data_IF_333672866180
#
_entry.id   IF_333672866180
#
_cell.length_a   1.000
_cell.length_b   1.000
_cell.length_c   1.000
_cell.angle_alpha   90.00
_cell.angle_beta   90.00
_cell.angle_gamma   90.00
#
_symmetry.space_group_name_H-M   'P 1'
#
loop_
_entity.id
_entity.type
_entity.pdbx_description
1 polymer ?
#
# COMPACT_ATOMS: atom_id res chain seq x y z
N UNK A 1 -19.93 16.51 -23.13
CA UNK A 1 -19.35 17.14 -21.85
C UNK A 1 -17.88 16.18 -21.05
N UNK A 2 -17.37 16.58 -21.92
CA UNK A 2 -15.57 16.39 -21.40
C UNK A 2 -15.22 16.60 -20.06
N UNK A 3 -15.45 15.83 -19.24
CA UNK A 3 -15.06 16.38 -17.74
C UNK A 3 -13.03 16.01 -17.41
N UNK A 4 -12.38 17.12 -17.65
CA UNK A 4 -10.73 17.00 -17.98
C UNK A 4 -10.53 16.73 -16.22
N UNK A 5 -10.28 15.56 -15.95
CA UNK A 5 -9.72 15.32 -14.64
C UNK A 5 -8.22 15.31 -14.16
N UNK A 6 -7.86 16.37 -13.78
CA UNK A 6 -6.36 16.81 -13.70
C UNK A 6 -5.77 15.82 -13.24
N UNK A 7 -4.44 15.17 -13.87
CA UNK A 7 -3.65 14.42 -13.94
C UNK A 7 -2.61 14.64 -13.01
N UNK A 8 -3.03 15.92 -12.04
CA UNK A 8 -1.56 16.22 -10.96
C UNK A 8 -2.58 15.39 -9.50
N UNK A 9 -3.84 14.88 -9.73
CA UNK A 9 -4.61 14.15 -8.42
C UNK A 9 -4.95 12.89 -8.77
N UNK A 10 -4.14 12.07 -9.67
CA UNK A 10 -4.24 10.52 -9.72
C UNK A 10 -5.94 10.03 -9.43
N UNK A 11 -6.65 11.23 -9.43
CA UNK A 11 -8.16 10.68 -9.54
C UNK A 11 -9.17 10.15 -10.68
N UNK A 12 -7.93 10.01 -11.58
CA UNK A 12 -8.82 9.52 -13.18
C UNK A 12 -8.80 7.99 -13.37
N UNK A 13 -7.92 7.11 -12.25
CA UNK A 13 -8.04 5.89 -12.80
C UNK A 13 -9.17 5.41 -11.65
N UNK A 14 -10.29 5.76 -12.75
CA UNK A 14 -12.21 5.57 -11.85
C UNK A 14 -11.75 3.60 -11.92
N UNK A 15 -10.74 2.98 -12.19
CA UNK A 15 -11.10 1.90 -12.52
C UNK A 15 -10.32 0.59 -12.10
N UNK A 16 -8.76 1.28 -11.13
CA UNK A 16 -7.98 -0.15 -10.65
C UNK A 16 -7.89 -0.20 -9.46
N UNK A 17 -9.13 0.24 -9.00
CA UNK A 17 -8.75 -0.01 -7.07
C UNK A 17 -10.35 -1.06 -7.44
N UNK A 18 -9.54 -2.84 -7.81
CA UNK A 18 -10.54 -3.88 -7.16
C UNK A 18 -9.78 -4.58 -6.55
N UNK A 19 -10.78 -6.15 -5.74
CA UNK A 19 -10.40 -6.96 -5.24
C UNK A 19 -9.49 -8.00 -6.47
N UNK A 20 -8.31 -8.32 -6.33
CA UNK A 20 -7.64 -9.33 -7.28
C UNK A 20 -8.05 -10.58 -7.13
N UNK A 21 -8.48 -11.16 -5.66
CA UNK A 21 -8.48 -12.26 -4.97
C UNK A 21 -9.88 -12.86 -4.91
N UNK A 22 -10.72 -13.62 -4.81
CA UNK A 22 -12.29 -14.25 -4.70
C UNK A 22 -12.27 -13.94 -2.82
N UNK A 23 -11.84 -14.43 -2.41
CA UNK A 23 -11.99 -14.65 -0.74
C UNK A 23 -11.49 -13.28 -0.16
N UNK A 24 -11.08 -12.02 -0.55
CA UNK A 24 -10.78 -10.65 -0.12
C UNK A 24 -11.49 -10.74 1.29
N UNK A 25 -12.84 -10.75 0.98
CA UNK A 25 -14.22 -10.82 1.88
C UNK A 25 -13.45 -11.13 3.38
N UNK A 26 -13.54 -12.94 2.97
CA UNK A 26 -13.19 -13.67 4.20
C UNK A 26 -11.98 -13.33 5.05
N UNK A 27 -10.73 -12.53 4.04
CA UNK A 27 -9.44 -12.18 4.61
C UNK A 27 -9.60 -10.50 5.17
N UNK A 28 -10.86 -10.06 4.96
CA UNK A 28 -10.90 -9.04 5.72
C UNK A 28 -10.08 -8.36 6.81
N UNK A 29 -10.41 -9.28 7.82
CA UNK A 29 -9.61 -9.03 9.09
C UNK A 29 -7.88 -8.54 9.08
N UNK A 30 -7.49 -9.19 7.81
CA UNK A 30 -5.80 -8.72 7.34
C UNK A 30 -5.37 -8.00 7.31
N UNK A 31 -6.84 -7.03 6.94
CA UNK A 31 -6.51 -5.79 6.06
C UNK A 31 -5.28 -5.02 7.30
N UNK A 32 -5.11 -5.09 8.69
CA UNK A 32 -4.29 -4.72 9.28
C UNK A 32 -3.24 -5.24 9.96
N UNK A 33 -3.09 -6.03 9.13
CA UNK A 33 -2.16 -7.12 9.66
C UNK A 33 -0.81 -7.01 9.29
N UNK A 34 -0.15 -7.11 10.24
CA UNK A 34 1.82 -6.91 9.61
C UNK A 34 2.22 -7.81 9.05
N UNK A 35 1.53 -9.08 9.02
CA UNK A 35 1.58 -10.56 8.30
C UNK A 35 1.36 -10.02 6.64
N UNK A 36 0.29 -9.61 7.16
CA UNK A 36 -0.93 -10.41 5.59
C UNK A 36 -1.05 -9.00 5.11
N UNK A 37 -1.16 -7.58 5.84
CA UNK A 37 -1.74 -6.28 5.48
C UNK A 37 -1.02 -5.88 3.71
N UNK A 38 0.44 -6.07 3.61
CA UNK A 38 0.63 -6.23 2.23
C UNK A 38 0.26 -7.16 1.38
N UNK A 39 -0.10 -7.95 1.42
CA UNK A 39 -0.93 -9.24 0.53
C UNK A 39 -2.29 -8.26 0.74
N UNK A 40 -2.96 -7.93 1.10
CA UNK A 40 -4.18 -7.37 1.51
C UNK A 40 -4.32 -6.18 0.81
N UNK A 41 -3.23 -5.48 1.19
CA UNK A 41 -3.30 -3.86 -0.03
C UNK A 41 -2.88 -4.12 -1.61
N UNK A 42 -2.28 -5.26 -1.85
CA UNK A 42 -1.68 -5.88 -3.14
C UNK A 42 -2.95 -6.40 -3.98
N UNK A 43 -3.73 -7.73 -3.11
CA UNK A 43 -4.74 -7.93 -3.57
C UNK A 43 -6.33 -8.03 -3.19
N UNK A 44 -6.71 -7.50 -2.38
CA UNK A 44 -7.61 -6.86 -1.64
C UNK A 44 -7.66 -5.49 -1.47
N UNK A 45 -7.31 -4.85 -2.54
CA UNK A 45 -7.33 -2.81 -1.97
C UNK A 45 -9.04 -2.68 -1.85
N UNK A 46 -9.86 -2.85 -2.48
CA UNK A 46 -11.03 -2.45 -2.29
C UNK A 46 -11.66 -2.88 -1.46
N UNK A 47 -11.88 -3.90 -0.92
CA UNK A 47 -12.29 -4.42 0.26
C UNK A 47 -11.72 -4.18 1.82
N UNK A 48 -10.45 -3.75 1.56
CA UNK A 48 -9.70 -3.23 2.85
C UNK A 48 -9.88 -1.56 2.69
N UNK A 49 -10.55 -1.01 1.93
CA UNK A 49 -10.88 -0.11 1.67
C UNK A 49 -9.86 1.14 1.64
N UNK A 50 -8.71 0.35 0.89
CA UNK A 50 -7.58 1.34 0.52
C UNK A 50 -7.08 1.83 -0.45
N UNK A 51 -8.50 2.16 -1.38
CA UNK A 51 -8.27 2.71 -3.04
C UNK A 51 -7.55 3.83 -3.15
N UNK A 52 -7.53 4.64 -2.24
CA UNK A 52 -6.99 5.92 -2.27
C UNK A 52 -5.31 6.20 -2.10
N UNK A 53 -5.09 4.90 -1.49
CA UNK A 53 -3.85 5.20 -0.94
C UNK A 53 -2.84 4.77 -2.27
N UNK A 54 -1.94 5.70 -2.78
CA UNK A 54 -1.13 5.47 -2.97
C UNK A 54 -0.14 4.34 -2.69
N UNK A 55 0.14 4.79 -1.62
CA UNK A 55 1.49 3.52 -1.32
C UNK A 55 1.11 3.12 0.27
N UNK A 56 1.50 1.97 0.69
CA UNK A 56 1.16 1.20 1.95
C UNK A 56 1.46 2.17 3.31
N UNK A 57 2.23 3.02 3.18
CA UNK A 57 3.04 3.44 4.51
C UNK A 57 1.81 4.05 5.06
N UNK A 58 0.60 4.60 4.67
CA UNK A 58 -0.16 5.41 5.59
C UNK A 58 -1.51 4.86 5.93
N UNK A 59 -0.67 3.59 6.67
CA UNK A 59 -1.57 2.61 7.27
C UNK A 59 -1.13 2.30 8.85
N UNK A 60 0.04 3.27 9.13
CA UNK A 60 0.41 3.27 10.42
C UNK A 60 1.12 1.76 10.60
N UNK A 61 0.75 0.76 9.45
CA UNK A 61 1.16 -0.93 9.47
C UNK A 61 2.31 -1.47 9.71
N UNK A 62 3.57 -2.10 9.78
CA UNK A 62 4.62 -2.56 9.97
C UNK A 62 4.52 -3.63 9.18
N UNK A 63 5.36 -4.20 8.19
CA UNK A 63 5.87 -4.96 6.94
C UNK A 63 6.23 -5.93 7.72
N UNK A 64 6.24 -6.80 7.17
CA UNK A 64 7.38 -8.34 7.20
C UNK A 64 8.41 -8.39 6.48
N UNK A 65 9.43 -7.37 6.37
CA UNK A 65 10.70 -8.03 5.96
C UNK A 65 11.78 -9.15 6.50
N UNK A 66 12.23 -10.03 5.95
CA UNK A 66 13.05 -11.13 6.01
C UNK A 66 12.41 -11.56 7.75
N UNK A 67 11.49 -11.80 8.03
CA UNK A 67 11.01 -12.26 9.33
C UNK A 67 11.29 -11.19 10.30
N UNK A 68 11.20 -10.15 10.26
CA UNK A 68 11.38 -8.84 11.03
C UNK A 68 9.50 -7.98 10.52
N UNK A 69 9.50 -7.12 11.39
CA UNK A 69 8.07 -6.46 11.37
C UNK A 69 8.42 -5.21 11.68
N UNK A 70 8.74 -4.47 10.76
CA UNK A 70 8.76 -2.80 10.96
C UNK A 70 8.07 -2.19 10.14
N UNK A 71 7.84 -0.27 10.55
CA UNK A 71 7.64 0.63 9.79
C UNK A 71 8.04 0.34 8.83
N UNK A 72 7.39 2.19 8.03
CA UNK A 72 8.57 2.53 6.93
C UNK A 72 9.57 3.75 7.27
N UNK A 73 9.43 4.61 8.38
CA UNK A 73 10.45 4.75 9.55
C UNK A 73 11.79 3.94 9.55
N UNK A 74 11.38 2.64 10.38
CA UNK A 74 12.38 2.04 10.98
C UNK A 74 13.24 1.23 9.30
N UNK A 75 12.72 1.22 8.51
CA UNK A 75 12.94 0.74 6.91
C UNK A 75 13.95 1.75 6.29
N UNK A 76 13.68 2.84 6.50
CA UNK A 76 14.12 3.97 5.36
C UNK A 76 15.57 4.20 6.92
N UNK A 77 15.84 4.28 7.88
CA UNK A 77 16.58 4.53 9.22
C UNK A 77 17.53 2.97 8.69
N UNK A 78 16.82 1.98 8.19
CA UNK A 78 18.00 0.83 8.75
C UNK A 78 18.37 0.69 6.56
N UNK A 79 18.03 1.80 5.77
CA UNK A 79 18.98 1.94 4.54
C UNK A 79 17.82 0.45 3.09
N UNK A 80 16.38 0.21 4.21
CA UNK A 80 15.44 -0.43 2.85
C UNK A 80 15.03 0.21 1.86
N UNK A 81 15.01 1.66 1.99
CA UNK A 81 14.66 2.33 0.56
C UNK A 81 15.44 2.47 -0.96
N UNK A 82 16.41 1.90 -0.54
CA UNK A 82 17.01 1.03 -1.59
C UNK A 82 16.55 -0.23 -2.63
N UNK A 83 15.75 -1.01 -1.73
CA UNK A 83 14.93 -1.64 -2.31
C UNK A 83 13.44 -1.50 -3.08
N UNK A 84 13.64 -1.28 -3.98
CA UNK A 84 12.63 -0.62 -4.93
C UNK A 84 10.80 -1.40 -5.00
N UNK A 85 10.85 -2.45 -4.45
CA UNK A 85 9.22 -3.21 -3.48
C UNK A 85 9.04 -1.99 -2.08
N UNK A 86 10.28 -2.01 -1.31
CA UNK A 86 10.17 -1.15 0.17
C UNK A 86 9.94 0.21 -0.21
N UNK A 87 10.76 0.59 -1.19
CA UNK A 87 10.52 2.18 -1.64
C UNK A 87 9.33 2.40 -2.16
N UNK A 88 8.45 1.21 -3.32
CA UNK A 88 7.25 1.55 -3.77
C UNK A 88 6.14 1.94 -2.59
N UNK A 89 6.21 0.54 -1.11
CA UNK A 89 5.54 0.40 -0.10
C UNK A 89 5.67 1.49 0.66
N UNK A 90 6.85 2.56 0.61
CA UNK A 90 6.82 3.41 1.88
C UNK A 90 7.26 4.76 0.96
N UNK A 91 6.31 4.51 0.05
CA UNK A 91 6.43 5.45 -0.91
C UNK A 91 7.07 7.37 -0.60
N UNK A 92 6.25 7.97 0.65
CA UNK A 92 6.21 9.11 1.34
C UNK A 92 8.16 8.83 2.24
N UNK A 93 7.85 8.19 2.87
CA UNK A 93 9.36 7.91 3.46
C UNK A 93 10.45 8.00 3.04
N UNK A 94 10.37 7.10 1.82
CA UNK A 94 11.59 6.42 0.84
C UNK A 94 11.84 7.55 0.31
N UNK A 95 10.89 9.39 0.32
CA UNK A 95 11.47 10.15 -0.45
C UNK A 95 12.37 10.84 -0.30
N UNK A 96 13.07 11.22 1.63
CA UNK A 96 13.75 11.82 1.60
C UNK A 96 15.04 10.79 2.52
N UNK A 97 15.15 9.81 1.46
CA UNK A 97 16.48 8.54 2.02
C UNK A 97 16.76 8.34 0.55
#
# INVERSE_FOLDING_TARGET
>A
MTKNCQSTCKKCDNNKCKDLQKNCKDLSQYCNSGNYGKYMFEKCKLTCGQCDLDCYENLSQKLKVNGVIMNCDEMAIKGYCKYELISKLCCQTCKGY
#
